data_IF_275244093758
#
_entry.id   IF_275244093758
#
_cell.length_a   1.000
_cell.length_b   1.000
_cell.length_c   1.000
_cell.angle_alpha   90.00
_cell.angle_beta   90.00
_cell.angle_gamma   90.00
#
_symmetry.space_group_name_H-M   'P 1'
#
loop_
_entity.id
_entity.type
_entity.pdbx_description
1 polymer ?
#
# COMPACT_ATOMS: atom_id res chain seq x y z
N UNK A 1 -18.91 -0.35 -49.07
CA UNK A 1 -17.93 -1.56 -48.20
C UNK A 1 -16.94 -1.06 -47.85
N UNK A 2 -15.93 -0.76 -48.66
CA UNK A 2 -14.86 -0.58 -49.02
C UNK A 2 -14.46 0.29 -47.47
N UNK A 3 -14.72 1.28 -47.41
CA UNK A 3 -14.55 2.20 -46.09
C UNK A 3 -15.00 1.97 -45.03
N UNK A 4 -15.70 0.70 -44.13
CA UNK A 4 -15.83 0.31 -43.39
C UNK A 4 -14.80 -0.69 -42.87
N UNK A 5 -14.00 -1.68 -44.03
CA UNK A 5 -12.70 -2.16 -43.58
C UNK A 5 -11.73 -1.37 -43.35
N UNK A 6 -11.42 -0.59 -44.32
CA UNK A 6 -10.14 0.73 -43.59
C UNK A 6 -10.49 0.96 -41.88
N UNK A 7 -12.10 1.58 -41.75
CA UNK A 7 -11.75 1.73 -40.49
C UNK A 7 -11.92 0.53 -38.68
N UNK A 8 -12.17 -0.28 -39.49
CA UNK A 8 -11.87 -1.37 -38.89
C UNK A 8 -10.41 -2.23 -38.34
N UNK A 9 -9.37 -1.80 -39.82
CA UNK A 9 -7.87 -2.28 -39.69
C UNK A 9 -7.34 -0.98 -39.08
N UNK A 10 -8.05 0.29 -39.06
CA UNK A 10 -7.13 1.27 -38.46
C UNK A 10 -7.55 0.87 -36.84
N UNK A 11 -8.60 0.80 -36.49
CA UNK A 11 -8.98 0.48 -34.95
C UNK A 11 -8.33 -0.42 -35.06
N UNK A 12 -8.04 -1.49 -35.36
CA UNK A 12 -6.73 -2.83 -34.66
C UNK A 12 -5.31 -2.39 -34.53
N UNK A 13 -5.31 -1.83 -35.22
CA UNK A 13 -3.69 -1.07 -35.04
C UNK A 13 -3.76 -0.24 -34.15
N UNK A 14 -4.17 0.45 -33.49
CA UNK A 14 -4.46 1.34 -32.18
C UNK A 14 -4.68 0.92 -30.99
N UNK A 15 -4.56 -0.81 -30.59
CA UNK A 15 -4.57 -2.07 -29.82
C UNK A 15 -3.04 -1.73 -29.20
N UNK A 16 -1.98 -1.81 -30.59
CA UNK A 16 -0.56 -1.58 -29.57
C UNK A 16 0.37 -0.13 -29.27
N UNK A 17 0.80 -0.53 -28.15
CA UNK A 17 1.58 0.30 -27.54
C UNK A 17 0.43 1.35 -26.13
N UNK A 18 0.37 0.54 -25.49
CA UNK A 18 -0.20 0.85 -24.03
C UNK A 18 0.90 0.76 -22.96
N UNK A 19 2.19 1.18 -23.37
CA UNK A 19 3.45 0.80 -22.70
C UNK A 19 3.13 0.76 -21.03
N UNK A 20 3.41 0.12 -20.23
CA UNK A 20 2.89 -0.27 -19.23
C UNK A 20 4.48 0.69 -18.49
N UNK A 21 4.19 1.96 -18.01
CA UNK A 21 5.62 2.64 -17.41
C UNK A 21 5.08 2.25 -16.00
N UNK A 22 5.75 1.74 -15.49
CA UNK A 22 5.86 1.15 -14.18
C UNK A 22 7.15 2.11 -13.09
N UNK A 23 6.67 2.50 -12.03
CA UNK A 23 7.54 3.40 -10.87
C UNK A 23 7.19 2.79 -9.89
N UNK A 24 8.35 2.47 -9.08
CA UNK A 24 8.90 1.59 -7.78
C UNK A 24 9.46 2.87 -6.43
N UNK A 25 9.00 3.06 -5.85
CA UNK A 25 9.30 3.72 -4.57
C UNK A 25 9.68 3.07 -3.63
N UNK A 26 11.17 2.63 -3.50
CA UNK A 26 11.60 2.07 -2.49
C UNK A 26 11.48 2.68 -1.00
N UNK A 27 11.43 1.49 0.14
CA UNK A 27 11.26 1.63 1.15
C UNK A 27 12.22 1.60 1.76
N UNK A 28 12.73 2.57 2.66
CA UNK A 28 14.04 2.66 3.12
C UNK A 28 14.42 1.02 4.00
N UNK A 29 13.63 0.38 4.98
CA UNK A 29 13.80 -0.49 5.79
C UNK A 29 12.92 -1.36 5.48
N UNK A 30 13.02 -2.82 5.71
CA UNK A 30 12.14 -3.70 5.84
C UNK A 30 12.45 -4.95 6.45
N UNK A 31 11.81 -5.71 7.26
CA UNK A 31 11.96 -6.61 8.41
C UNK A 31 11.23 -7.65 7.35
N UNK A 32 12.05 -9.24 7.71
CA UNK A 32 11.67 -9.95 7.04
C UNK A 32 11.95 -11.40 7.86
N UNK A 33 10.63 -12.25 7.80
CA UNK A 33 10.86 -13.33 9.00
C UNK A 33 11.30 -14.33 7.64
N UNK A 34 11.57 -14.49 6.39
CA UNK A 34 11.43 -15.89 5.57
C UNK A 34 11.22 -15.56 4.32
N UNK A 35 10.42 -14.96 3.98
CA UNK A 35 10.25 -14.78 2.57
C UNK A 35 10.09 -13.16 2.16
N UNK A 36 10.71 -12.34 1.35
CA UNK A 36 10.55 -11.45 0.71
C UNK A 36 10.32 -11.02 -1.14
N UNK A 37 9.15 -10.22 -0.67
CA UNK A 37 8.14 -9.99 -1.73
C UNK A 37 8.62 -8.56 -2.38
N UNK A 38 8.29 -8.64 -3.80
CA UNK A 38 8.56 -6.71 -4.57
C UNK A 38 7.83 -5.50 -3.60
N UNK A 39 6.55 -6.53 -3.10
CA UNK A 39 5.95 -5.33 -2.43
C UNK A 39 6.19 -5.24 -0.58
N UNK A 40 6.81 -5.97 -0.47
CA UNK A 40 7.20 -5.55 0.97
C UNK A 40 8.58 -4.68 0.82
N UNK A 41 8.95 -4.46 -0.44
CA UNK A 41 10.59 -3.32 -0.43
C UNK A 41 9.74 -2.24 -1.22
N UNK A 42 8.71 -2.33 -1.85
CA UNK A 42 8.29 -0.99 -2.58
C UNK A 42 6.93 -0.63 -2.80
N UNK A 43 6.70 0.55 -3.01
CA UNK A 43 4.87 0.68 -3.20
C UNK A 43 5.91 0.65 -4.75
N UNK A 44 4.53 -0.03 -5.53
CA UNK A 44 4.46 0.01 -7.14
C UNK A 44 3.43 0.68 -7.77
N UNK A 45 3.49 1.94 -8.72
CA UNK A 45 2.73 2.36 -9.26
C UNK A 45 3.05 2.12 -11.22
N UNK A 46 1.61 2.21 -11.26
CA UNK A 46 1.57 2.05 -13.10
C UNK A 46 0.04 1.17 -13.29
N UNK A 47 0.46 0.72 -14.56
CA UNK A 47 -1.19 -0.05 -15.15
C UNK A 47 -1.60 -1.14 -13.93
N UNK A 48 -3.01 -1.03 -13.77
CA UNK A 48 -3.07 -2.39 -13.15
C UNK A 48 -2.73 -4.38 -13.30
N UNK A 49 -2.41 -4.62 -14.10
CA UNK A 49 -2.13 -5.49 -15.14
C UNK A 49 -0.51 -5.96 -15.08
N UNK A 50 0.14 -4.81 -15.05
CA UNK A 50 1.56 -4.76 -14.64
C UNK A 50 2.14 -5.11 -13.31
N UNK A 51 1.20 -4.03 -12.32
CA UNK A 51 1.48 -4.35 -11.00
C UNK A 51 1.05 -5.47 -10.48
N UNK A 52 0.16 -5.99 -11.02
CA UNK A 52 -0.46 -7.17 -10.24
C UNK A 52 0.19 -8.44 -10.93
N UNK A 53 1.39 -8.13 -12.39
CA UNK A 53 2.65 -9.15 -12.29
C UNK A 53 3.87 -9.16 -11.43
N UNK A 54 3.96 -7.91 -11.15
CA UNK A 54 5.15 -7.63 -10.43
C UNK A 54 5.14 -7.58 -9.27
N UNK A 55 3.99 -7.53 -8.01
CA UNK A 55 3.79 -7.38 -6.70
C UNK A 55 3.78 -8.48 -6.12
N UNK A 56 4.11 -9.81 -6.53
CA UNK A 56 3.77 -10.82 -6.19
C UNK A 56 5.16 -11.41 -6.21
N UNK A 57 6.26 -10.84 -7.40
CA UNK A 57 7.77 -11.13 -7.13
C UNK A 57 8.32 -11.63 -6.10
N UNK A 58 8.98 -12.83 -5.92
CA UNK A 58 9.85 -13.23 -4.92
C UNK A 58 10.99 -12.92 -5.48
N UNK A 59 11.84 -12.08 -3.92
CA UNK A 59 13.21 -11.83 -4.09
C UNK A 59 14.02 -12.81 -3.95
N UNK A 60 14.61 -13.38 -4.38
CA UNK A 60 15.40 -14.48 -3.94
C UNK A 60 16.16 -14.05 -2.75
N UNK A 61 16.56 -14.71 -1.81
CA UNK A 61 18.01 -14.25 -0.79
C UNK A 61 19.35 -14.35 -0.84
N UNK A 62 19.73 -14.87 -2.42
CA UNK A 62 20.90 -14.34 -2.97
C UNK A 62 21.07 -12.77 -3.35
N UNK A 63 19.87 -11.56 -3.23
CA UNK A 63 19.50 -10.71 -3.87
C UNK A 63 19.89 -9.61 -2.68
N UNK A 64 19.96 -10.27 -1.20
CA UNK A 64 19.91 -9.40 -0.28
C UNK A 64 20.64 -10.42 0.74
N UNK A 65 22.11 -11.12 0.56
CA UNK A 65 23.16 -11.53 1.77
C UNK A 65 23.57 -10.96 2.14
N UNK A 66 24.27 -9.55 1.86
CA UNK A 66 24.95 -8.44 2.35
C UNK A 66 23.82 -7.57 3.35
N UNK A 67 22.52 -7.97 3.45
CA UNK A 67 21.69 -7.04 4.40
C UNK A 67 21.12 -5.91 3.52
N UNK A 68 21.23 -5.81 2.20
CA UNK A 68 20.92 -4.57 1.63
C UNK A 68 20.47 -5.08 0.13
N UNK A 69 19.35 -4.27 0.03
CA UNK A 69 18.50 -4.70 -1.46
C UNK A 69 19.17 -3.62 -2.46
N UNK A 70 19.80 -3.11 -3.45
CA UNK A 70 20.17 -1.67 -3.69
C UNK A 70 19.32 -2.03 -5.56
N UNK A 71 19.40 -0.54 -5.83
CA UNK A 71 18.35 -0.16 -7.28
C UNK A 71 19.10 -1.27 -8.38
N UNK A 72 20.33 -1.53 -8.30
CA UNK A 72 20.42 -2.35 -9.58
C UNK A 72 20.28 -3.22 -9.58
N UNK A 73 20.59 -4.28 -8.53
CA UNK A 73 20.15 -5.93 -8.32
C UNK A 73 18.58 -5.66 -8.21
N UNK A 74 17.47 -4.87 -7.88
CA UNK A 74 16.26 -4.78 -8.15
C UNK A 74 16.09 -4.70 -9.67
N UNK A 75 16.79 -3.75 -10.72
CA UNK A 75 16.94 -3.61 -12.31
C UNK A 75 17.39 -4.74 -12.79
N UNK A 76 18.13 -5.51 -12.42
CA UNK A 76 18.69 -6.53 -13.02
C UNK A 76 17.50 -7.54 -12.75
N UNK A 77 16.98 -7.86 -11.96
CA UNK A 77 15.49 -9.22 -11.22
C UNK A 77 14.67 -8.90 -12.17
N UNK A 78 14.10 -7.20 -12.29
CA UNK A 78 13.23 -6.77 -13.25
C UNK A 78 13.27 -6.92 -14.21
N UNK A 79 14.82 -6.72 -14.85
CA UNK A 79 14.73 -7.22 -16.62
C UNK A 79 14.44 -8.15 -16.78
N UNK A 80 14.41 -9.70 -16.27
CA UNK A 80 13.96 -10.88 -17.27
C UNK A 80 12.21 -10.34 -17.22
N UNK A 81 11.63 -9.65 -16.23
CA UNK A 81 10.24 -9.84 -16.07
C UNK A 81 9.50 -8.78 -17.31
N UNK A 82 10.18 -7.91 -17.84
CA UNK A 82 9.47 -6.43 -18.50
C UNK A 82 9.09 -6.42 -19.51
N UNK A 83 7.27 -5.91 -19.68
CA UNK A 83 7.06 -5.52 -20.67
C UNK A 83 6.76 -4.06 -21.11
N UNK A 84 7.63 -3.34 -20.24
CA UNK A 84 7.43 -1.77 -20.42
C UNK A 84 9.04 -1.36 -19.50
N UNK A 85 8.88 0.16 -19.30
CA UNK A 85 9.99 0.96 -18.97
C UNK A 85 9.42 0.90 -17.32
N UNK A 86 10.94 0.66 -16.56
CA UNK A 86 11.12 0.49 -15.08
C UNK A 86 11.38 2.13 -14.58
N UNK A 87 10.80 2.63 -13.36
CA UNK A 87 11.47 4.02 -13.13
C UNK A 87 11.27 2.75 -11.54
N UNK A 88 12.50 3.45 -10.90
CA UNK A 88 13.13 3.10 -9.43
C UNK A 88 13.82 4.47 -9.02
N UNK A 89 12.68 4.90 -7.85
CA UNK A 89 12.71 6.21 -6.97
C UNK A 89 13.26 5.87 -5.95
N UNK A 90 14.87 5.82 -5.00
CA UNK A 90 15.50 5.66 -4.02
C UNK A 90 16.76 5.12 -4.46
N UNK A 91 17.32 4.95 -3.35
CA UNK A 91 18.80 4.43 -3.65
C UNK A 91 18.78 2.52 -3.19
N UNK A 92 17.80 2.06 -2.19
CA UNK A 92 18.43 0.89 -1.81
C UNK A 92 17.42 0.58 -0.58
N UNK A 93 17.21 -0.51 -0.16
CA UNK A 93 16.26 -1.12 0.47
C UNK A 93 17.33 -1.32 2.07
N UNK A 94 17.21 -1.17 3.05
CA UNK A 94 17.90 -1.81 4.52
C UNK A 94 17.02 -3.56 4.29
N UNK A 95 17.70 -4.95 4.31
CA UNK A 95 16.75 -5.69 4.85
C UNK A 95 17.63 -6.39 6.43
N UNK A 96 16.61 -6.00 7.15
CA UNK A 96 17.14 -6.48 8.53
C UNK A 96 16.27 -8.22 8.85
N UNK A 97 17.11 -8.81 9.36
CA UNK A 97 16.37 -10.44 9.83
C UNK A 97 15.76 -10.30 11.47
N UNK A 98 14.63 -10.20 11.42
CA UNK A 98 13.66 -9.66 12.55
C UNK A 98 12.23 -10.34 12.39
N UNK A 99 11.43 -10.77 13.33
CA UNK A 99 9.91 -10.63 13.02
C UNK A 99 9.35 -9.42 11.89
N UNK A 100 8.70 -10.13 11.10
CA UNK A 100 8.26 -9.15 9.81
C UNK A 100 7.23 -8.23 10.31
N UNK A 101 7.66 -7.10 11.10
CA UNK A 101 6.74 -6.15 10.99
C UNK A 101 7.55 -5.11 9.67
N UNK A 102 6.68 -6.23 8.69
CA UNK A 102 5.68 -5.35 7.95
C UNK A 102 4.72 -5.02 8.84
N UNK A 103 4.28 -3.42 8.55
CA UNK A 103 3.40 -2.79 9.40
C UNK A 103 2.20 -3.35 8.85
N UNK A 104 1.77 -4.48 9.79
CA UNK A 104 0.30 -5.74 9.83
C UNK A 104 -0.20 -4.46 10.78
N UNK A 105 -0.79 -3.00 10.31
CA UNK A 105 -2.12 -2.38 10.97
C UNK A 105 -1.60 -2.73 11.83
N UNK A 106 -0.56 -2.34 12.81
CA UNK A 106 -0.42 -2.78 13.88
C UNK A 106 -2.10 -2.11 14.87
N UNK A 107 -2.58 -2.96 15.59
CA UNK A 107 -4.16 -2.18 16.18
C UNK A 107 -3.65 -1.44 17.04
N UNK A 108 -3.56 -0.24 16.75
CA UNK A 108 -3.43 0.83 17.10
C UNK A 108 -4.25 1.12 18.28
N UNK A 109 -5.56 0.87 18.12
CA UNK A 109 -6.54 0.90 19.45
C UNK A 109 -7.02 -0.53 19.54
N UNK A 110 -6.93 -1.28 20.50
CA UNK A 110 -7.81 -2.39 20.99
C UNK A 110 -8.80 -1.99 21.63
N UNK A 111 -9.90 -3.17 21.48
CA UNK A 111 -11.21 -3.24 22.02
C UNK A 111 -10.99 -3.13 23.89
N UNK A 112 -11.95 -1.95 24.11
CA UNK A 112 -11.54 -1.81 25.45
C UNK A 112 -10.88 -0.59 25.58
N UNK A 113 -10.05 -0.30 24.87
CA UNK A 113 -8.92 1.43 25.25
C UNK A 113 -10.21 2.46 24.72
N UNK A 114 -9.82 3.55 25.76
CA UNK A 114 -10.34 4.83 25.66
C UNK A 114 -9.34 5.70 24.58
N UNK A 115 -10.55 6.04 23.83
CA UNK A 115 -10.12 6.71 22.23
C UNK A 115 -10.80 8.15 22.64
N UNK A 116 -10.32 9.34 22.27
CA UNK A 116 -10.51 10.47 21.67
C UNK A 116 -11.51 10.55 20.49
N UNK A 117 -12.60 10.78 20.47
CA UNK A 117 -13.59 10.98 19.20
C UNK A 117 -13.33 12.03 18.90
N UNK A 118 -13.11 12.65 17.18
CA UNK A 118 -13.49 13.41 16.96
C UNK A 118 -14.48 13.91 15.78
N UNK A 119 -14.98 15.19 15.48
CA UNK A 119 -16.28 15.45 15.09
C UNK A 119 -15.56 16.47 14.13
N UNK A 120 -15.25 17.06 13.30
CA UNK A 120 -14.42 17.90 12.50
C UNK A 120 -15.95 18.34 11.21
N UNK A 121 -16.20 19.61 11.43
CA UNK A 121 -16.83 19.73 10.92
C UNK A 121 -16.53 21.48 10.55
N UNK A 122 -15.84 21.53 9.29
CA UNK A 122 -15.62 23.00 8.48
C UNK A 122 -14.78 23.66 9.67
N UNK A 123 -15.27 24.57 10.57
CA UNK A 123 -14.34 25.26 11.80
C UNK A 123 -14.29 24.65 13.24
N UNK A 124 -15.23 23.57 13.66
CA UNK A 124 -15.26 23.15 14.83
C UNK A 124 -14.88 21.89 14.84
N UNK A 125 -13.73 21.35 15.79
CA UNK A 125 -13.48 19.67 15.94
C UNK A 125 -14.31 20.09 17.34
N UNK A 126 -15.29 19.22 17.48
CA UNK A 126 -15.65 18.62 19.00
C UNK A 126 -14.84 17.32 19.52
N UNK A 127 -14.38 17.26 20.53
CA UNK A 127 -13.48 15.70 20.84
C UNK A 127 -14.49 15.68 21.76
N UNK A 128 -14.85 13.92 22.34
CA UNK A 128 -15.82 13.23 23.06
C UNK A 128 -14.38 12.19 23.35
N UNK A 129 -14.96 11.61 24.77
CA UNK A 129 -14.25 10.80 24.68
C UNK A 129 -15.15 9.43 24.93
N UNK A 130 -14.53 8.10 24.05
CA UNK A 130 -15.22 6.81 24.17
C UNK A 130 -14.55 6.19 24.47
N UNK A 131 -14.79 4.88 24.21
CA UNK A 131 -14.28 3.42 23.97
C UNK A 131 -14.61 2.60 23.18
N UNK A 132 -13.02 2.23 22.31
CA UNK A 132 -13.27 1.19 21.71
C UNK A 132 -14.05 0.19 21.18
N UNK A 133 -15.30 -0.46 20.70
CA UNK A 133 -15.51 -2.03 20.43
C UNK A 133 -14.89 -2.97 19.87
N UNK A 134 -13.84 -2.47 19.24
CA UNK A 134 -13.19 -3.71 17.79
C UNK A 134 -12.17 -2.74 18.00
N UNK A 135 -10.98 -4.00 18.12
CA UNK A 135 -9.79 -3.82 17.22
C UNK A 135 -9.57 -2.90 15.75
N UNK A 136 -8.62 -1.94 15.57
CA UNK A 136 -8.38 -1.29 14.26
C UNK A 136 -7.09 -0.93 14.49
N UNK A 137 -6.95 -0.49 13.70
CA UNK A 137 -5.17 -0.08 12.72
C UNK A 137 -5.99 1.26 12.23
N UNK A 138 -5.06 2.37 11.68
CA UNK A 138 -4.88 3.63 11.17
C UNK A 138 -5.75 3.27 9.98
N UNK A 139 -6.85 3.89 9.51
CA UNK A 139 -7.37 4.03 8.52
C UNK A 139 -8.71 2.95 8.52
N UNK A 140 -9.03 2.27 9.30
CA UNK A 140 -9.83 1.36 10.23
C UNK A 140 -11.36 1.91 10.35
N UNK A 141 -12.52 1.81 10.19
CA UNK A 141 -13.50 2.22 10.41
C UNK A 141 -13.89 1.23 11.72
N UNK A 142 -13.76 1.85 13.12
CA UNK A 142 -14.20 1.39 14.23
C UNK A 142 -15.34 1.66 14.88
N UNK A 143 -16.35 0.52 15.81
CA UNK A 143 -17.30 1.03 16.42
C UNK A 143 -16.83 1.59 17.72
N UNK A 144 -16.99 3.01 18.28
CA UNK A 144 -16.76 3.31 19.34
C UNK A 144 -18.23 3.41 20.16
N UNK A 145 -18.27 3.47 21.62
CA UNK A 145 -19.07 3.86 22.57
C UNK A 145 -18.88 5.15 23.13
N UNK A 146 -19.65 5.81 22.67
CA UNK A 146 -19.64 7.33 23.70
C UNK A 146 -20.54 7.64 24.59
N UNK A 147 -19.66 8.85 25.80
CA UNK A 147 -20.71 8.64 27.11
C UNK A 147 -22.31 8.76 26.66
N UNK A 148 -22.80 8.28 27.29
CA UNK A 148 -24.59 8.08 27.21
C UNK A 148 -24.82 7.23 26.34
N UNK A 149 -24.18 5.94 26.38
CA UNK A 149 -24.23 4.48 25.33
C UNK A 149 -24.74 4.81 23.71
N UNK A 150 -24.48 6.10 23.58
CA UNK A 150 -24.99 5.87 22.11
C UNK A 150 -23.66 4.97 21.03
N UNK A 151 -23.64 4.84 20.31
CA UNK A 151 -22.68 4.29 18.81
C UNK A 151 -22.18 4.73 17.95
N UNK A 152 -20.80 5.38 17.62
CA UNK A 152 -21.32 5.83 16.63
C UNK A 152 -19.72 5.13 15.64
N UNK A 153 -19.84 5.13 14.56
CA UNK A 153 -18.20 4.72 14.10
C UNK A 153 -17.60 5.73 13.28
N UNK A 154 -15.99 5.28 13.56
CA UNK A 154 -15.08 6.54 13.05
C UNK A 154 -14.16 5.94 12.58
N UNK A 155 -13.28 6.32 11.79
CA UNK A 155 -12.05 6.41 11.41
C UNK A 155 -10.63 6.29 11.91
N UNK A 156 -10.25 5.58 12.40
CA UNK A 156 -8.68 5.65 13.05
C UNK A 156 -7.94 6.20 12.63
N UNK A 157 -7.65 7.89 13.03
CA UNK A 157 -6.54 8.31 12.52
C UNK A 157 -5.13 7.97 13.19
N UNK A 158 -5.10 7.34 14.61
CA UNK A 158 -4.27 8.37 15.49
C UNK A 158 -4.19 6.50 16.28
N UNK A 159 -3.16 6.32 17.56
CA UNK A 159 -3.19 5.67 18.40
C UNK A 159 -3.86 5.79 19.87
N UNK A 160 -4.48 6.71 19.11
CA UNK A 160 -5.83 7.36 20.75
C UNK A 160 -6.90 8.64 19.86
N UNK A 161 -6.87 8.29 18.61
CA UNK A 161 -7.93 9.15 17.70
C UNK A 161 -8.39 8.66 17.16
N UNK A 162 -9.96 8.77 16.79
CA UNK A 162 -11.19 8.63 15.78
C UNK A 162 -11.76 9.11 15.17
N UNK A 163 -11.86 9.97 14.47
CA UNK A 163 -13.02 10.86 13.97
C UNK A 163 -14.04 10.51 12.95
N UNK A 164 -15.31 10.84 12.98
CA UNK A 164 -16.53 10.38 12.31
C UNK A 164 -15.99 10.77 11.09
N UNK A 165 -16.94 9.37 10.24
CA UNK A 165 -17.05 9.69 8.79
C UNK A 165 -18.55 10.22 8.66
N UNK A 166 -18.82 11.22 8.42
CA UNK A 166 -20.21 11.78 8.26
C UNK A 166 -20.30 11.22 6.40
#
# INVERSE_FOLDING_TARGET
MQRILFIFIFLLFLSGSCFADITLYLYPRVNHATEIQLSDVASIEGDPESVARIRDLRIEGRFFADGYLDRKELMDMLAEKKAGKIHIVGSGVRITEGDSDIPRRQATVKKGDTVRFQVASSFIVIELRGTAMKDGAVGDVIPVKLKGAKTANGKVLNERTVELEL
#
